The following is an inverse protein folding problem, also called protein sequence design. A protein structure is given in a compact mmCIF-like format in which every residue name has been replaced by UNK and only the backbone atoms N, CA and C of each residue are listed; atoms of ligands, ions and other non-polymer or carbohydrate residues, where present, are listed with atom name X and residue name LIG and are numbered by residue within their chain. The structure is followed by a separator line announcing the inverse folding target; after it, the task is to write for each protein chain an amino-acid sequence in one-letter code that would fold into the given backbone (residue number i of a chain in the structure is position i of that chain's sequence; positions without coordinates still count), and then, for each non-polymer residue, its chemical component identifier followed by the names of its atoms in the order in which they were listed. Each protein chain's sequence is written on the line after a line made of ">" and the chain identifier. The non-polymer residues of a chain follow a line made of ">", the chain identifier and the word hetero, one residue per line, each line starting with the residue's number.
data_IF_051055804735
#
_entry.id   IF_051055804735
#
_cell.length_a   1.000
_cell.length_b   1.000
_cell.length_c   1.000
_cell.angle_alpha   90.00
_cell.angle_beta   90.00
_cell.angle_gamma   90.00
#
_symmetry.space_group_name_H-M   'P 1'
#
loop_
_entity.id
_entity.type
_entity.pdbx_description
1 polymer ?
#
# COMPACT_ATOMS: atom_id res chain seq x y z
N UNK A 1 1.80 -25.58 -1.06
CA UNK A 1 1.68 -24.75 -0.16
C UNK A 1 1.77 -23.11 -0.67
N UNK A 2 0.33 -21.85 -0.09
CA UNK A 2 0.37 -20.86 -0.79
C UNK A 2 1.15 -20.21 0.97
N UNK A 3 2.10 -19.23 -0.16
CA UNK A 3 2.93 -18.21 0.61
C UNK A 3 2.42 -16.88 0.17
N UNK A 4 1.23 -16.38 1.18
CA UNK A 4 0.35 -15.55 0.22
C UNK A 4 1.26 -14.57 2.10
N UNK A 5 1.40 -13.24 1.22
CA UNK A 5 2.25 -12.43 2.34
C UNK A 5 0.42 -11.68 2.70
N UNK A 6 0.80 -11.45 3.83
CA UNK A 6 -0.36 -10.54 4.44
C UNK A 6 0.42 -8.81 5.17
N UNK A 7 -0.41 -7.68 4.89
CA UNK A 7 0.16 -6.75 5.34
C UNK A 7 -1.22 -6.02 5.91
N UNK A 8 -1.31 -5.24 7.09
CA UNK A 8 -2.11 -4.31 7.60
C UNK A 8 -2.37 -2.72 6.75
N UNK A 9 -3.57 -2.46 6.30
CA UNK A 9 -3.58 -1.00 5.40
C UNK A 9 -4.94 -0.91 6.62
N UNK A 10 -4.68 0.55 6.30
CA UNK A 10 -5.93 1.45 7.33
C UNK A 10 -7.44 1.69 6.68
N UNK A 11 -6.74 1.53 4.98
CA UNK A 11 -7.54 2.46 3.72
C UNK A 11 -7.52 1.11 2.99
N UNK A 12 -8.64 0.06 2.56
CA UNK A 12 -8.46 -0.48 1.98
C UNK A 12 -8.22 -0.83 0.47
N UNK A 13 -9.16 0.54 0.04
CA UNK A 13 -10.27 0.90 -1.35
C UNK A 13 -8.55 1.75 -1.85
N UNK A 14 -8.08 3.07 -0.95
CA UNK A 14 -6.99 3.81 -1.09
C UNK A 14 -5.74 2.68 -1.13
N UNK A 15 -5.27 1.40 -0.57
CA UNK A 15 -4.20 0.42 -0.93
C UNK A 15 -4.52 -0.18 -2.18
N UNK A 16 -5.57 -0.58 -2.59
CA UNK A 16 -5.62 -1.64 -3.83
C UNK A 16 -5.38 -0.84 -4.84
N UNK A 17 -5.85 0.44 -4.70
CA UNK A 17 -5.59 1.64 -6.16
C UNK A 17 -4.10 1.96 -6.10
N UNK A 18 -3.16 2.36 -5.11
CA UNK A 18 -1.95 2.59 -4.70
C UNK A 18 -1.01 1.02 -5.72
N UNK A 19 -1.76 0.18 -5.19
CA UNK A 19 -0.97 -1.02 -5.58
C UNK A 19 -1.49 -1.82 -6.85
N UNK A 20 -2.63 -1.18 -7.47
CA UNK A 20 -2.96 -1.16 -8.76
C UNK A 20 -1.94 -0.17 -9.89
N UNK A 21 -1.98 1.00 -9.09
CA UNK A 21 -1.66 2.45 -10.30
C UNK A 21 -0.30 2.32 -9.75
N UNK A 22 0.67 1.93 -9.80
CA UNK A 22 2.40 1.61 -9.14
C UNK A 22 2.55 0.15 -9.09
N UNK A 23 1.92 -0.42 -8.95
CA UNK A 23 2.30 -1.98 -9.78
C UNK A 23 1.61 -2.78 -10.27
N UNK A 24 0.83 -1.99 -10.78
CA UNK A 24 -0.12 -2.91 -11.64
C UNK A 24 -0.52 -4.31 -11.53
N UNK A 25 -0.92 -4.23 -9.87
CA UNK A 25 -1.63 -5.72 -9.25
C UNK A 25 -3.41 -5.28 -9.12
N UNK A 26 -3.74 -6.69 -9.46
CA UNK A 26 -4.80 -6.60 -10.15
C UNK A 26 -5.52 -7.67 -8.73
N UNK A 27 -7.04 -7.25 -8.22
CA UNK A 27 -7.59 -7.78 -7.28
C UNK A 27 -8.19 -9.47 -7.77
N UNK A 28 -7.55 -10.25 -6.76
CA UNK A 28 -8.18 -11.84 -7.42
C UNK A 28 -9.27 -11.85 -6.97
N UNK A 29 -9.29 -11.71 -5.41
CA UNK A 29 -10.61 -12.02 -4.15
C UNK A 29 -10.79 -11.05 -3.11
N UNK A 30 -11.79 -10.48 -2.80
CA UNK A 30 -12.54 -9.99 -2.01
C UNK A 30 -13.26 -10.83 -0.92
N UNK A 31 -12.43 -10.90 -0.17
CA UNK A 31 -13.84 -11.55 1.46
C UNK A 31 -13.64 -10.41 2.35
N UNK A 32 -14.65 -11.18 3.44
CA UNK A 32 -15.09 -10.02 4.80
C UNK A 32 -13.51 -9.31 4.93
N UNK A 33 -13.15 -8.08 5.40
CA UNK A 33 -12.00 -7.59 5.70
C UNK A 33 -10.52 -8.02 4.73
N UNK A 34 -10.63 -9.11 4.00
CA UNK A 34 -9.28 -9.06 3.31
C UNK A 34 -9.42 -9.26 1.54
N UNK A 35 -8.36 -8.76 1.28
CA UNK A 35 -8.30 -8.48 0.34
C UNK A 35 -6.69 -9.30 -0.52
N UNK A 36 -7.17 -10.22 -1.53
CA UNK A 36 -6.17 -10.70 -1.96
C UNK A 36 -5.49 -10.01 -3.59
N UNK A 37 -4.65 -9.39 -3.88
CA UNK A 37 -4.29 -9.06 -4.78
C UNK A 37 -3.54 -10.19 -5.49
N UNK A 38 -2.93 -10.11 -6.77
CA UNK A 38 -1.97 -11.01 -7.99
C UNK A 38 -1.09 -10.63 -7.22
N UNK A 39 0.12 -11.83 -7.60
CA UNK A 39 1.72 -12.42 -6.65
C UNK A 39 1.66 -12.39 -5.34
N UNK A 40 0.28 -12.53 -4.65
CA UNK A 40 -0.32 -13.28 -3.25
C UNK A 40 -0.08 -12.14 -2.03
N UNK A 41 -0.34 -11.11 -2.52
CA UNK A 41 -0.12 -10.36 -1.16
C UNK A 41 -1.69 -9.98 -1.00
N UNK A 42 -1.80 -9.92 0.66
CA UNK A 42 -3.01 -10.17 0.76
C UNK A 42 -3.13 -8.55 1.74
N UNK A 43 -4.35 -7.41 1.66
CA UNK A 43 -4.66 -7.08 2.76
C UNK A 43 -5.65 -6.86 3.19
N UNK A 44 -5.22 -6.47 4.89
CA UNK A 44 -5.84 -6.57 6.02
C UNK A 44 -6.48 -5.34 6.41
N UNK A 45 -7.25 -4.99 6.56
CA UNK A 45 -8.06 -3.96 7.38
C UNK A 45 -7.91 -3.78 9.00
N UNK A 46 -6.89 -2.78 9.15
CA UNK A 46 -6.40 -2.47 10.46
C UNK A 46 -7.46 -2.71 11.65
N UNK A 47 -8.58 -1.91 11.62
CA UNK A 47 -9.96 -2.37 12.26
C UNK A 47 -10.43 -3.93 12.57
N UNK A 48 -10.14 -4.47 11.87
CA UNK A 48 -10.52 -5.85 11.81
C UNK A 48 -9.72 -6.53 12.39
N UNK A 49 -8.59 -6.49 12.08
CA UNK A 49 -6.87 -6.92 12.19
C UNK A 49 -6.94 -6.97 14.00
N UNK A 50 -6.94 -5.68 14.34
CA UNK A 50 -7.48 -5.16 15.71
C UNK A 50 -8.25 -5.99 17.13
N UNK A 51 -9.34 -5.88 16.01
CA UNK A 51 -10.45 -6.50 16.81
C UNK A 51 -10.23 -8.60 17.01
N UNK A 52 -9.54 -9.05 16.13
CA UNK A 52 -9.56 -10.01 16.36
C UNK A 52 -8.08 -10.45 17.38
N UNK A 53 -6.59 -9.60 17.65
CA UNK A 53 -5.71 -10.05 18.00
C UNK A 53 -5.49 -9.23 19.06
N UNK A 54 -6.55 -8.29 19.36
CA UNK A 54 -6.62 -7.59 20.47
C UNK A 54 -5.41 -6.56 20.59
N UNK A 55 -4.63 -6.34 19.64
CA UNK A 55 -3.37 -5.69 19.70
C UNK A 55 -3.45 -4.54 18.39
N UNK A 56 -3.01 -3.49 18.40
CA UNK A 56 -2.84 -2.75 17.34
C UNK A 56 -1.57 -2.90 16.45
N UNK A 57 -1.80 -2.28 15.15
CA UNK A 57 -0.76 -3.16 13.85
C UNK A 57 0.68 -1.72 14.84
N UNK A 58 1.52 -1.75 14.55
CA UNK A 58 2.71 -0.62 14.79
C UNK A 58 3.01 -0.34 13.01
N UNK A 59 2.17 0.90 12.86
CA UNK A 59 3.27 1.47 11.06
C UNK A 59 4.60 2.03 11.53
N UNK A 60 5.67 2.05 10.50
CA UNK A 60 6.65 2.80 10.26
C UNK A 60 7.68 2.47 11.30
N UNK A 61 7.39 1.21 11.77
CA UNK A 61 8.67 0.67 12.46
C UNK A 61 10.06 -0.19 12.14
N UNK A 62 9.98 -0.27 10.05
CA UNK A 62 10.86 -1.00 9.29
C UNK A 62 11.46 -2.30 9.66
N UNK A 63 10.45 -3.06 10.27
CA UNK A 63 10.82 -4.74 10.59
C UNK A 63 11.03 -5.70 9.21
N UNK A 64 10.30 -5.06 7.96
CA UNK A 64 10.02 -5.75 7.13
C UNK A 64 9.57 -4.89 5.89
N UNK A 65 10.20 -5.39 4.69
CA UNK A 65 9.88 -5.02 3.04
C UNK A 65 9.07 -5.68 2.21
N UNK A 66 8.63 -5.38 1.12
CA UNK A 66 8.60 -5.63 0.02
C UNK A 66 8.74 -5.66 -0.84
N UNK A 67 9.69 -6.16 -1.57
CA UNK A 67 10.46 -6.58 -2.59
C UNK A 67 10.17 -6.87 -3.77
N UNK A 68 10.30 -6.06 -5.27
CA UNK A 68 9.59 -6.05 -6.36
C UNK A 68 11.00 -5.78 -7.18
N UNK A 69 11.13 -6.59 -8.34
CA UNK A 69 11.79 -7.08 -9.40
C UNK A 69 11.25 -6.41 -10.51
N UNK A 70 11.51 -5.47 -11.36
CA UNK A 70 10.66 -5.45 -12.68
C UNK A 70 12.28 -4.94 -13.37
N UNK A 71 11.80 -5.70 -14.72
CA UNK A 71 13.42 -6.29 -15.77
C UNK A 71 12.71 -4.44 -16.64
N UNK A 72 11.63 -4.29 -16.47
CA UNK A 72 11.25 -3.20 -17.87
C UNK A 72 11.68 -1.58 -17.59
N UNK A 73 12.52 -1.12 -18.13
CA UNK A 73 13.86 0.05 -17.56
C UNK A 73 12.37 1.40 -18.01
N UNK A 74 11.32 1.13 -18.92
CA UNK A 74 10.46 2.25 -18.90
C UNK A 74 9.38 2.25 -18.04
N UNK A 75 8.91 1.39 -17.49
CA UNK A 75 8.08 0.64 -16.74
C UNK A 75 8.56 1.62 -14.94
N UNK A 76 9.97 0.97 -15.10
CA UNK A 76 10.66 1.91 -13.73
C UNK A 76 10.73 3.35 -13.94
N UNK A 77 11.02 3.76 -14.76
CA UNK A 77 11.24 5.20 -14.84
C UNK A 77 9.78 5.87 -14.85
N UNK A 78 8.95 5.46 -15.14
CA UNK A 78 7.25 5.67 -15.19
C UNK A 78 6.90 5.92 -13.72
N UNK A 79 6.93 4.78 -12.82
CA UNK A 79 6.80 4.58 -11.92
C UNK A 79 8.03 5.26 -10.27
N UNK A 80 9.22 5.68 -11.02
CA UNK A 80 10.10 6.60 -10.15
C UNK A 80 9.01 8.18 -10.12
N UNK A 81 8.69 8.24 -11.84
CA UNK A 81 8.18 10.07 -12.08
C UNK A 81 6.52 9.62 -10.73
N UNK A 82 6.16 8.69 -11.00
CA UNK A 82 4.54 8.85 -9.76
C UNK A 82 5.06 9.09 -8.20
N UNK A 83 6.00 8.17 -8.50
CA UNK A 83 6.28 8.64 -6.75
C UNK A 83 6.78 9.88 -6.37
N UNK A 84 7.94 10.44 -6.91
CA UNK A 84 8.04 11.70 -7.06
C UNK A 84 7.10 12.67 -7.03
N UNK A 85 6.07 12.47 -8.16
CA UNK A 85 4.98 13.49 -8.21
C UNK A 85 4.46 13.42 -6.89
N UNK A 86 3.98 12.39 -6.68
CA UNK A 86 3.20 11.92 -4.86
C UNK A 86 3.54 12.45 -3.96
N UNK A 87 5.33 12.53 -3.77
CA UNK A 87 5.85 13.22 -2.83
C UNK A 87 5.85 14.74 -2.91
N UNK A 88 5.85 15.24 -4.10
CA UNK A 88 6.12 16.78 -3.94
C UNK A 88 4.74 17.09 -3.82
N UNK A 89 3.47 16.64 -3.88
CA UNK A 89 2.23 16.98 -3.91
C UNK A 89 1.67 17.06 -2.65
N UNK A 90 2.49 15.93 -1.75
CA UNK A 90 2.14 16.00 -0.10
C UNK A 90 2.95 17.17 0.57
N UNK A 91 4.35 17.52 -0.03
CA UNK A 91 5.06 18.56 0.30
C UNK A 91 4.20 20.00 0.24
N UNK A 92 3.62 20.31 -0.71
CA UNK A 92 2.90 21.26 -1.15
C UNK A 92 1.70 21.41 -0.47
N UNK A 93 0.88 20.14 -0.33
CA UNK A 93 -0.21 20.45 0.88
C UNK A 93 0.09 20.42 2.17
N UNK A 94 1.05 20.14 2.84
CA UNK A 94 1.62 20.22 4.07
C UNK A 94 1.92 21.46 4.24
N UNK A 95 2.61 22.30 3.18
CA UNK A 95 2.91 23.71 2.96
C UNK A 95 1.38 24.51 3.52
N UNK A 96 0.57 24.26 2.43
CA UNK A 96 -0.65 25.48 2.21
C UNK A 96 -1.20 24.78 3.44
N UNK A 97 -1.24 23.52 3.94
CA UNK A 97 -2.15 23.48 5.53
C UNK A 97 -1.29 24.49 6.53
N UNK A 98 -0.47 25.01 6.18
CA UNK A 98 0.62 25.24 7.57
C UNK A 98 0.20 27.10 7.23
N UNK A 99 0.00 27.16 6.52
CA UNK A 99 -0.41 28.65 6.16
C UNK A 99 -1.84 29.20 6.00
N UNK A 100 -2.45 28.20 5.96
CA UNK A 100 -3.92 28.56 6.43
C UNK A 100 -4.42 28.33 8.33
N UNK A 101 -3.03 28.07 8.68
CA UNK A 101 -3.17 28.39 10.32
C UNK A 101 -2.90 29.84 10.53
#
# INVERSE_FOLDING_TARGET
>A
MLKNVLIVVDDIEKSIEFYKDLFGMQVILKNEGNVILSEGLVLRDADIWGKILDETSTPFNNMMELYFEDFDIQHRRYFMAKILANLEMRALLNSLAKTMK
#
